data_IF_275532784722
#
_entry.id   IF_275532784722
#
_cell.length_a   1.000
_cell.length_b   1.000
_cell.length_c   1.000
_cell.angle_alpha   90.00
_cell.angle_beta   90.00
_cell.angle_gamma   90.00
#
_symmetry.space_group_name_H-M   'P 1'
#
loop_
_entity.id
_entity.type
_entity.pdbx_description
1 polymer ?
#
# COMPACT_ATOMS: atom_id res chain seq x y z
N UNK A 1 -30.16 -11.90 10.92
CA UNK A 1 -30.13 -10.92 10.36
C UNK A 1 -29.31 -9.73 10.96
N UNK A 2 -28.29 -9.26 9.70
CA UNK A 2 -27.41 -8.22 10.74
C UNK A 2 -27.54 -6.80 9.06
N UNK A 3 -27.40 -5.57 9.73
CA UNK A 3 -27.21 -4.78 8.57
C UNK A 3 -25.73 -4.03 8.93
N UNK A 4 -25.27 -3.80 7.59
CA UNK A 4 -24.40 -3.23 7.68
C UNK A 4 -24.42 -1.91 6.37
N UNK A 5 -24.03 -0.22 7.42
CA UNK A 5 -24.18 0.59 6.29
C UNK A 5 -22.77 1.17 5.61
N UNK A 6 -22.70 1.51 4.43
CA UNK A 6 -21.63 2.17 3.14
C UNK A 6 -22.03 3.08 2.66
N UNK A 7 -21.08 3.83 2.77
CA UNK A 7 -21.04 5.28 1.84
C UNK A 7 -20.51 4.22 0.17
N UNK A 8 -21.13 4.81 -0.57
CA UNK A 8 -20.58 4.30 -1.77
C UNK A 8 -19.89 4.77 -2.48
N UNK A 9 -19.32 4.58 -3.39
CA UNK A 9 -17.85 5.53 -4.34
C UNK A 9 -18.42 6.85 -5.00
N UNK A 10 -20.02 6.79 -5.06
CA UNK A 10 -20.60 7.75 -5.19
C UNK A 10 -20.87 9.03 -4.29
N UNK A 11 -21.11 8.18 -2.82
CA UNK A 11 -21.32 9.26 -1.94
C UNK A 11 -22.63 9.05 -1.05
N UNK A 12 -23.41 8.05 -1.80
CA UNK A 12 -24.72 7.66 -1.34
C UNK A 12 -24.94 7.09 0.22
N UNK A 13 -25.76 7.37 1.20
CA UNK A 13 -25.76 6.58 2.00
C UNK A 13 -26.64 5.14 2.05
N UNK A 14 -25.87 3.61 1.50
CA UNK A 14 -26.29 2.73 1.43
C UNK A 14 -26.76 1.40 2.43
N UNK A 15 -27.82 0.78 2.96
CA UNK A 15 -27.89 -0.37 3.93
C UNK A 15 -28.02 -1.62 3.10
N UNK A 16 -26.98 -2.59 3.26
CA UNK A 16 -26.64 -4.07 3.16
C UNK A 16 -27.30 -4.81 4.38
N UNK A 17 -28.49 -5.61 4.43
CA UNK A 17 -28.65 -6.62 4.61
C UNK A 17 -27.68 -7.82 4.36
N UNK A 18 -27.64 -8.20 5.75
CA UNK A 18 -26.24 -9.38 5.56
C UNK A 18 -27.23 -10.29 6.33
N UNK A 19 -27.56 -11.97 6.07
CA UNK A 19 -28.33 -13.21 6.30
C UNK A 19 -28.04 -13.61 8.14
N UNK A 20 -26.12 -14.11 7.52
CA UNK A 20 -25.74 -14.60 8.84
C UNK A 20 -24.57 -13.44 8.91
N UNK A 21 -23.79 -13.62 10.65
CA UNK A 21 -22.73 -12.75 10.57
C UNK A 21 -21.10 -13.18 10.27
N UNK A 22 -21.48 -14.97 9.80
CA UNK A 22 -20.04 -15.34 9.23
C UNK A 22 -20.04 -14.90 7.82
N UNK A 23 -21.18 -14.11 7.11
CA UNK A 23 -20.67 -13.27 5.62
C UNK A 23 -20.94 -12.20 6.05
N UNK A 24 -19.93 -11.31 7.24
CA UNK A 24 -20.13 -10.19 6.99
C UNK A 24 -18.75 -9.66 6.15
N UNK A 25 -18.10 -10.31 6.49
CA UNK A 25 -16.37 -10.66 6.13
C UNK A 25 -16.59 -10.47 4.47
N UNK A 26 -17.61 -11.39 4.02
CA UNK A 26 -17.36 -11.67 2.80
C UNK A 26 -18.43 -10.18 1.76
N UNK A 27 -19.15 -9.77 2.44
CA UNK A 27 -19.99 -8.71 1.87
C UNK A 27 -19.50 -7.91 2.35
N UNK A 28 -18.36 -7.32 3.36
CA UNK A 28 -17.25 -6.21 3.60
C UNK A 28 -16.25 -6.14 2.04
N UNK A 29 -15.78 -7.54 1.97
CA UNK A 29 -14.88 -7.38 0.37
C UNK A 29 -15.47 -7.17 -0.53
N UNK A 30 -16.90 -7.49 -1.09
CA UNK A 30 -17.98 -7.55 -2.32
C UNK A 30 -17.59 -6.59 -2.41
N UNK A 31 -18.17 -5.16 -1.37
CA UNK A 31 -18.89 -4.16 -1.55
C UNK A 31 -17.20 -3.00 -1.58
N UNK A 32 -16.30 -3.17 -0.60
CA UNK A 32 -15.33 -2.40 -0.62
C UNK A 32 -14.19 -2.32 -1.95
N UNK A 33 -14.34 -3.93 -2.63
CA UNK A 33 -13.61 -4.33 -3.92
C UNK A 33 -14.33 -2.32 -4.90
N UNK A 34 -15.66 -2.25 -5.00
CA UNK A 34 -16.02 -1.36 -5.41
C UNK A 34 -15.70 0.39 -5.14
N UNK A 35 -14.53 0.15 -4.46
CA UNK A 35 -14.30 1.49 -3.17
C UNK A 35 -15.69 1.93 -2.21
N UNK A 36 -16.78 1.11 -1.79
CA UNK A 36 -17.29 1.07 -0.95
C UNK A 36 -16.68 1.24 0.31
N UNK A 37 -17.02 1.80 1.34
CA UNK A 37 -16.77 2.05 2.62
C UNK A 37 -17.83 1.85 4.03
N UNK A 38 -17.34 1.43 4.98
CA UNK A 38 -18.41 1.33 6.23
C UNK A 38 -17.71 1.84 7.37
N UNK A 39 -18.35 3.16 8.10
CA UNK A 39 -17.80 3.70 9.26
C UNK A 39 -16.45 5.12 8.39
N UNK A 40 -15.88 5.54 9.49
CA UNK A 40 -14.87 6.14 9.49
C UNK A 40 -13.39 5.80 9.50
N UNK A 41 -12.54 6.38 8.90
CA UNK A 41 -10.91 6.26 9.58
C UNK A 41 -10.81 6.66 10.77
N UNK A 42 -10.20 5.71 11.92
CA UNK A 42 -9.83 5.27 12.92
C UNK A 42 -8.79 6.83 12.79
N UNK A 43 -9.14 7.03 14.72
CA UNK A 43 -8.05 8.18 14.84
C UNK A 43 -6.75 7.32 14.89
N UNK A 44 -5.67 8.13 14.13
CA UNK A 44 -4.31 7.06 14.23
C UNK A 44 -4.12 6.10 12.64
N UNK A 45 -5.53 5.85 11.97
CA UNK A 45 -5.43 4.68 11.01
C UNK A 45 -5.73 3.91 12.16
N UNK A 46 -7.08 2.35 10.85
CA UNK A 46 -6.97 1.04 11.42
C UNK A 46 -5.88 0.87 12.02
N UNK A 47 -5.52 -0.31 13.19
CA UNK A 47 -4.66 -0.70 13.63
C UNK A 47 -4.65 -2.79 13.16
N UNK A 48 -3.59 -3.20 12.72
CA UNK A 48 -3.80 -4.52 12.59
C UNK A 48 -2.67 -4.92 12.95
N UNK A 49 -2.19 -6.45 13.05
CA UNK A 49 -1.35 -6.98 13.43
C UNK A 49 0.16 -7.05 11.80
N UNK A 50 1.27 -6.96 12.87
CA UNK A 50 2.50 -6.69 11.55
C UNK A 50 2.77 -8.05 10.19
N UNK A 51 2.12 -9.30 11.03
CA UNK A 51 2.12 -10.14 10.32
C UNK A 51 1.14 -10.44 9.00
N UNK A 52 0.00 -9.65 9.31
CA UNK A 52 -0.62 -9.38 8.00
C UNK A 52 -0.52 -7.89 6.86
N UNK A 53 0.43 -7.43 6.93
CA UNK A 53 0.87 -6.57 6.08
C UNK A 53 0.82 -6.25 4.90
N UNK A 54 1.81 -7.78 4.81
CA UNK A 54 1.97 -8.10 3.31
C UNK A 54 0.91 -8.53 2.48
N UNK A 55 -0.01 -9.02 2.84
CA UNK A 55 -0.97 -10.05 2.29
C UNK A 55 -2.36 -9.39 2.52
N UNK A 56 -2.41 -8.49 3.48
CA UNK A 56 -3.88 -8.08 4.05
C UNK A 56 -4.56 -7.42 2.62
N UNK A 57 -5.91 -7.41 2.92
CA UNK A 57 -7.46 -7.74 1.64
C UNK A 57 -7.96 -6.34 1.99
N UNK A 58 -6.98 -5.37 1.40
CA UNK A 58 -7.58 -3.71 1.05
C UNK A 58 -8.65 -3.44 1.01
N UNK A 59 -9.82 -4.50 0.08
CA UNK A 59 -10.51 -4.17 0.09
C UNK A 59 -11.91 -4.41 1.42
N UNK A 60 -11.22 -4.81 2.15
CA UNK A 60 -12.08 -4.93 3.75
C UNK A 60 -12.51 -3.47 4.00
N UNK A 61 -11.71 -2.82 4.02
CA UNK A 61 -11.77 -1.40 4.13
C UNK A 61 -12.27 -0.51 2.96
N UNK A 62 -12.48 -1.00 1.66
CA UNK A 62 -13.04 0.28 0.59
C UNK A 62 -11.28 0.40 -0.06
N UNK A 63 -10.03 -0.32 0.03
CA UNK A 63 -9.13 0.32 -0.42
C UNK A 63 -8.40 -0.63 -1.78
N UNK A 64 -7.33 -0.19 -2.56
CA UNK A 64 -7.00 -1.07 -3.38
C UNK A 64 -5.66 -0.77 -3.41
N UNK A 65 -4.92 -1.43 -3.48
CA UNK A 65 -3.26 -1.46 -3.79
C UNK A 65 -2.99 -0.71 -5.72
N UNK A 66 -2.21 0.45 -6.08
CA UNK A 66 -2.19 1.06 -7.21
C UNK A 66 -0.89 0.89 -7.63
N UNK A 67 0.10 0.88 -8.64
CA UNK A 67 1.44 0.78 -8.81
C UNK A 67 1.57 2.55 -9.63
N UNK A 68 2.50 3.52 -9.17
CA UNK A 68 2.02 4.44 -9.78
C UNK A 68 3.12 4.46 -11.08
N UNK A 69 2.77 5.59 -12.23
CA UNK A 69 3.45 5.27 -13.34
C UNK A 69 5.33 5.90 -13.01
N UNK A 70 5.29 6.31 -12.05
CA UNK A 70 6.85 6.27 -11.49
C UNK A 70 7.63 4.17 -10.56
N UNK A 71 6.61 3.92 -10.53
CA UNK A 71 6.91 2.58 -10.05
C UNK A 71 6.59 2.31 -8.57
N UNK A 72 6.17 3.46 -7.92
CA UNK A 72 5.74 3.26 -6.59
C UNK A 72 4.58 2.57 -6.32
N UNK A 73 4.77 1.58 -5.68
CA UNK A 73 2.97 1.15 -5.10
C UNK A 73 2.58 1.89 -3.62
N UNK A 74 1.62 2.29 -3.83
CA UNK A 74 0.25 2.71 -3.31
C UNK A 74 -0.63 2.47 -2.80
N UNK A 75 -1.84 2.68 -1.52
CA UNK A 75 -2.61 2.51 -1.25
C UNK A 75 -4.07 3.40 -1.79
N UNK A 76 -4.96 3.23 -2.10
CA UNK A 76 -5.89 4.11 -2.95
C UNK A 76 -7.07 4.03 -2.37
N UNK A 77 -7.71 5.20 -1.16
CA UNK A 77 -8.69 4.72 -0.45
C UNK A 77 -8.98 6.33 -0.82
N UNK A 78 -10.99 6.21 -0.57
CA UNK A 78 -11.70 7.21 -0.98
C UNK A 78 -11.08 8.80 -1.89
N UNK A 79 -9.85 7.86 -3.01
CA UNK A 79 -9.63 8.86 -3.47
C UNK A 79 -8.70 9.53 -3.67
N UNK A 80 -7.90 9.07 -2.25
CA UNK A 80 -6.44 9.59 -1.82
C UNK A 80 -5.17 8.37 -1.96
N UNK A 81 -4.42 8.81 -2.14
CA UNK A 81 -3.02 8.24 -2.10
C UNK A 81 -2.14 7.78 -0.55
N UNK A 82 -1.89 6.92 -0.23
CA UNK A 82 -1.23 6.54 1.31
C UNK A 82 -0.30 5.60 0.69
N UNK A 83 0.90 6.46 0.80
CA UNK A 83 2.30 5.45 1.13
C UNK A 83 3.19 4.79 2.27
N UNK A 84 3.23 3.82 2.09
CA UNK A 84 3.67 2.74 2.96
C UNK A 84 5.05 3.41 3.58
N UNK A 85 5.15 3.51 4.71
CA UNK A 85 6.46 3.82 5.83
C UNK A 85 6.58 2.81 6.31
N UNK A 86 8.50 2.64 6.19
CA UNK A 86 9.07 2.03 7.66
C UNK A 86 9.22 3.07 8.98
N UNK A 87 8.70 1.66 10.09
CA UNK A 87 8.55 2.68 11.79
C UNK A 87 9.76 2.01 12.25
N UNK A 88 10.62 2.53 12.76
CA UNK A 88 11.70 1.89 13.45
C UNK A 88 11.02 1.62 14.60
N UNK A 89 11.50 0.61 15.35
CA UNK A 89 11.27 0.37 16.59
C UNK A 89 12.08 1.04 17.68
N UNK A 90 11.11 1.72 18.53
CA UNK A 90 11.52 2.94 19.56
C UNK A 90 11.32 2.07 20.89
N UNK A 91 12.74 1.79 21.07
CA UNK A 91 13.18 1.54 22.61
C UNK A 91 14.53 2.41 23.36
N UNK A 92 13.16 3.43 24.19
CA UNK A 92 13.73 4.43 25.41
C UNK A 92 13.43 3.80 26.55
N UNK A 93 13.62 4.43 27.30
CA UNK A 93 13.23 4.19 28.87
C UNK A 93 11.94 4.30 29.36
N UNK A 94 11.26 5.36 28.45
CA UNK A 94 9.69 5.90 28.58
C UNK A 94 9.11 5.41 27.76
N UNK A 95 9.14 4.85 26.44
CA UNK A 95 8.13 4.01 25.31
C UNK A 95 8.97 3.02 24.86
N UNK A 96 8.28 1.43 24.94
CA UNK A 96 8.79 0.85 23.97
C UNK A 96 7.95 0.66 22.64
N UNK A 97 8.15 0.50 21.63
CA UNK A 97 7.27 0.35 20.19
C UNK A 97 7.69 -0.72 19.72
N UNK A 98 7.41 -1.73 19.29
CA UNK A 98 7.48 -2.48 18.19
C UNK A 98 8.07 -2.04 16.44
N UNK A 99 8.98 -2.32 15.84
CA UNK A 99 8.45 -1.69 14.37
C UNK A 99 7.32 -1.71 14.10
N UNK A 100 6.99 -0.75 12.74
CA UNK A 100 5.73 -0.98 12.53
C UNK A 100 5.51 -0.80 10.81
N UNK A 101 4.99 -0.71 10.31
CA UNK A 101 4.64 -0.59 8.53
C UNK A 101 3.33 0.61 8.58
N UNK A 102 3.29 1.78 8.56
CA UNK A 102 2.47 2.76 8.46
C UNK A 102 1.99 3.19 6.83
N UNK A 103 0.46 3.32 6.69
CA UNK A 103 0.46 4.09 5.45
C UNK A 103 -0.57 5.47 5.74
N UNK A 104 0.20 6.08 5.06
CA UNK A 104 -0.07 7.71 5.56
C UNK A 104 0.06 8.43 4.43
N UNK A 105 -0.64 9.47 4.64
CA UNK A 105 -0.01 10.88 3.31
C UNK A 105 0.01 12.31 3.97
N UNK A 106 0.65 13.05 3.37
CA UNK A 106 0.49 14.48 4.06
C UNK A 106 -0.94 14.93 4.47
N UNK A 107 -0.62 15.65 5.35
CA UNK A 107 -2.50 16.30 5.09
C UNK A 107 -2.55 17.50 4.19
N UNK A 108 -4.09 17.52 3.84
CA UNK A 108 -4.20 18.76 3.22
C UNK A 108 -5.18 19.84 4.15
N UNK A 109 -5.49 20.86 3.61
CA UNK A 109 -6.17 21.77 3.97
C UNK A 109 -7.73 21.58 4.53
N UNK A 110 -7.72 20.61 3.43
CA UNK A 110 -9.65 20.33 3.74
C UNK A 110 -9.96 19.37 4.56
N UNK A 111 -8.91 18.74 4.70
CA UNK A 111 -8.50 17.72 5.70
C UNK A 111 -9.05 18.11 7.26
N UNK A 112 -9.62 17.40 8.25
CA UNK A 112 -10.27 18.08 9.27
C UNK A 112 -9.26 17.87 10.73
N UNK A 113 -9.34 18.49 11.48
CA UNK A 113 -7.92 18.43 12.85
C UNK A 113 -7.68 17.57 13.53
N UNK A 114 -8.90 16.88 13.70
CA UNK A 114 -8.90 15.46 14.24
C UNK A 114 -8.44 14.34 13.77
N UNK A 115 -8.21 14.47 12.35
CA UNK A 115 -7.79 13.53 11.47
C UNK A 115 -6.06 13.61 11.30
N UNK A 116 -5.53 14.88 11.50
CA UNK A 116 -4.33 15.35 11.56
C UNK A 116 -3.65 14.61 12.75
N UNK A 117 -2.71 13.79 12.41
CA UNK A 117 -1.44 13.79 13.32
C UNK A 117 -0.21 14.36 13.23
N UNK A 118 0.50 15.23 14.39
CA UNK A 118 1.59 16.26 13.95
C UNK A 118 3.22 15.07 14.07
N UNK A 119 4.07 15.23 13.23
CA UNK A 119 5.36 14.53 13.33
C UNK A 119 6.10 15.51 13.21
N UNK A 120 7.36 15.17 13.65
CA UNK A 120 8.70 16.10 14.19
C UNK A 120 8.70 17.29 12.85
N UNK A 121 8.48 18.71 12.98
CA UNK A 121 8.52 19.99 12.41
C UNK A 121 7.23 19.96 12.48
N UNK A 122 7.19 20.67 11.38
CA UNK A 122 5.89 21.36 10.63
C UNK A 122 4.94 20.64 9.87
N UNK A 123 5.01 19.60 9.81
CA UNK A 123 4.32 18.14 8.53
C UNK A 123 3.08 17.39 9.21
N UNK A 124 2.45 18.00 8.56
CA UNK A 124 1.02 17.30 9.71
C UNK A 124 0.57 15.47 8.58
N UNK A 125 0.50 14.71 8.94
CA UNK A 125 0.05 13.65 8.15
C UNK A 125 -1.28 13.31 8.06
N UNK A 126 -2.18 12.03 7.86
CA UNK A 126 -3.56 11.72 7.49
C UNK A 126 -2.86 10.14 7.43
N UNK A 127 -3.15 9.42 8.71
CA UNK A 127 -2.98 7.74 8.82
C UNK A 127 -3.66 7.26 8.07
N UNK A 128 -3.50 6.36 7.06
CA UNK A 128 -5.08 5.02 6.72
C UNK A 128 -4.96 3.88 7.76
N UNK A 129 -3.64 3.34 7.75
CA UNK A 129 -3.53 1.95 8.52
C UNK A 129 -2.02 1.98 8.95
N UNK A 130 -2.13 1.15 10.69
CA UNK A 130 -0.49 0.72 10.87
C UNK A 130 -1.01 -0.75 11.44
N UNK A 131 0.22 -1.21 10.61
CA UNK A 131 0.50 -2.85 11.08
C UNK A 131 1.64 -2.95 12.01
N UNK A 132 1.39 -3.39 13.45
CA UNK A 132 2.51 -3.36 14.37
C UNK A 132 1.99 -4.31 15.58
N UNK A 133 3.07 -4.99 15.88
CA UNK A 133 2.67 -6.26 16.79
C UNK A 133 1.59 -6.99 16.68
N UNK A 134 1.16 -7.68 17.74
CA UNK A 134 -0.60 -8.45 17.44
C UNK A 134 -0.05 -10.01 16.88
N UNK A 135 -0.80 -10.71 16.48
CA UNK A 135 -0.86 -11.90 16.50
C UNK A 135 -1.56 -12.34 14.56
N UNK A 136 -1.08 -12.83 13.61
CA UNK A 136 -1.57 -12.71 11.96
C UNK A 136 -2.92 -13.18 12.48
N UNK A 137 -4.29 -12.99 11.94
CA UNK A 137 -5.47 -13.07 11.86
C UNK A 137 -5.97 -13.49 10.13
N UNK A 138 -6.37 -14.65 10.16
CA UNK A 138 -6.43 -15.32 8.70
C UNK A 138 -7.32 -14.47 7.83
N UNK A 139 -8.58 -13.68 8.66
CA UNK A 139 -9.41 -13.05 8.00
C UNK A 139 -9.00 -11.96 7.64
N UNK A 140 -8.58 -11.39 7.42
CA UNK A 140 -7.77 -10.31 7.07
C UNK A 140 -6.66 -10.60 5.63
N UNK A 141 -6.51 -11.78 5.60
CA UNK A 141 -5.65 -11.80 4.14
C UNK A 141 -6.44 -11.50 3.26
N UNK A 142 -5.86 -12.18 2.39
CA UNK A 142 -6.99 -11.93 0.50
C UNK A 142 -7.27 -13.61 0.37
N UNK A 143 -8.50 -13.60 0.46
CA UNK A 143 -9.22 -15.34 -0.05
C UNK A 143 -8.21 -15.86 -0.66
N UNK A 144 -7.51 -17.23 -0.23
CA UNK A 144 -6.69 -18.00 -1.42
C UNK A 144 -5.78 -17.27 -2.08
N UNK A 145 -5.10 -15.84 -1.62
CA UNK A 145 -3.56 -15.77 -1.62
C UNK A 145 -2.78 -16.73 -0.96
N UNK A 146 -1.91 -17.67 -0.92
CA UNK A 146 -0.78 -18.15 0.03
C UNK A 146 -0.16 -17.28 0.70
N UNK A 147 -0.15 -17.24 1.84
CA UNK A 147 0.33 -16.60 3.28
C UNK A 147 1.95 -17.26 2.51
N UNK A 148 2.81 -15.77 1.81
CA UNK A 148 4.11 -16.66 1.71
C UNK A 148 5.06 -16.09 3.01
N UNK A 149 5.52 -17.46 3.54
CA UNK A 149 6.14 -16.86 4.68
C UNK A 149 6.86 -15.60 4.56
N UNK A 150 7.26 -14.87 5.58
CA UNK A 150 7.81 -13.82 5.73
C UNK A 150 9.52 -13.98 6.15
N UNK A 151 10.21 -14.69 5.19
CA UNK A 151 11.36 -15.36 5.55
C UNK A 151 11.95 -16.63 4.77
N UNK A 152 12.24 -16.31 3.83
CA UNK A 152 13.34 -16.79 3.14
C UNK A 152 14.04 -16.06 2.04
N UNK A 153 15.36 -15.66 2.39
CA UNK A 153 16.21 -14.89 2.17
C UNK A 153 16.93 -15.85 0.43
N UNK A 154 16.85 -15.18 -0.33
CA UNK A 154 17.31 -15.77 -1.58
C UNK A 154 19.40 -15.84 -1.00
N UNK A 155 19.58 -17.48 -0.76
CA UNK A 155 20.87 -17.43 -1.16
C UNK A 155 20.70 -17.40 -2.13
N UNK A 156 21.23 -16.39 -3.25
CA UNK A 156 21.79 -16.77 -4.35
C UNK A 156 22.58 -17.54 -5.19
N UNK A 157 21.54 -19.15 -5.62
CA UNK A 157 22.73 -19.85 -6.67
C UNK A 157 23.69 -19.01 -7.84
N UNK A 158 24.89 -18.94 -7.69
CA UNK A 158 25.80 -18.05 -8.59
C UNK A 158 25.49 -18.80 -9.83
N UNK A 159 25.73 -17.75 -10.53
CA UNK A 159 25.57 -17.60 -12.33
C UNK A 159 27.05 -17.03 -12.22
N UNK A 160 28.08 -17.79 -12.65
CA UNK A 160 29.41 -17.46 -13.46
C UNK A 160 29.36 -16.61 -14.54
N UNK A 161 30.21 -15.42 -14.53
CA UNK A 161 30.27 -14.23 -15.13
C UNK A 161 30.64 -14.76 -16.59
N UNK A 162 30.31 -14.37 -17.78
CA UNK A 162 30.14 -14.52 -19.16
C UNK A 162 31.30 -13.31 -19.51
N UNK A 163 32.67 -13.59 -19.55
CA UNK A 163 34.01 -12.61 -19.94
C UNK A 163 33.19 -11.68 -21.25
N UNK A 164 34.10 -10.04 -21.56
CA UNK A 164 33.43 -9.22 -22.58
C UNK A 164 34.42 -9.98 -23.71
N UNK A 165 33.89 -10.23 -24.94
CA UNK A 165 34.53 -10.33 -26.07
C UNK A 165 35.07 -9.29 -27.12
N UNK A 166 36.05 -9.01 -27.52
CA UNK A 166 36.65 -7.60 -27.95
C UNK A 166 35.83 -7.28 -29.09
N UNK A 167 35.34 -6.18 -29.41
CA UNK A 167 34.48 -5.81 -30.86
C UNK A 167 35.75 -5.26 -31.35
N UNK A 168 35.90 -6.27 -33.33
CA UNK A 168 36.42 -5.88 -33.81
C UNK A 168 36.11 -4.47 -34.64
N UNK A 169 37.22 -3.69 -34.99
CA UNK A 169 36.33 -2.48 -35.17
C UNK A 169 36.29 -2.36 -36.88
N UNK A 170 35.10 -1.72 -37.01
CA UNK A 170 34.58 -1.56 -38.28
C UNK A 170 35.35 -0.05 -39.65
N UNK A 171 35.58 -0.70 -40.38
CA UNK A 171 36.25 0.61 -41.44
C UNK A 171 35.18 1.75 -41.45
N UNK A 172 35.76 3.06 -41.55
CA UNK A 172 35.10 4.09 -41.98
C UNK A 172 34.55 4.28 -43.81
N UNK A 173 33.21 4.88 -43.54
CA UNK A 173 32.68 5.17 -44.60
C UNK A 173 33.23 6.70 -45.30
N UNK A 174 33.66 6.45 -46.77
CA UNK A 174 33.90 8.18 -47.12
C UNK A 174 32.82 8.75 -47.29
N UNK A 175 33.25 10.21 -47.03
CA UNK A 175 32.41 11.43 -46.92
C UNK A 175 32.43 11.95 -48.33
N UNK A 176 30.89 12.21 -48.96
CA UNK A 176 30.74 12.64 -50.02
C UNK A 176 31.74 14.20 -50.37
N UNK A 177 31.97 14.49 -51.07
CA UNK A 177 32.55 15.85 -51.33
C UNK A 177 31.00 17.42 -51.41
N UNK A 178 31.58 18.15 -50.91
CA UNK A 178 31.19 19.40 -51.24
C UNK A 178 30.83 20.18 -52.55
N UNK A 179 29.42 20.20 -53.07
CA UNK A 179 29.40 21.02 -54.41
C UNK A 179 29.94 22.38 -53.70
N UNK A 180 29.81 23.04 -54.90
CA UNK A 180 30.64 24.63 -55.21
C UNK A 180 29.84 25.22 -55.50
N UNK A 181 29.42 26.27 -55.08
CA UNK A 181 28.71 27.81 -55.72
C UNK A 181 29.33 28.70 -56.27
N UNK A 182 29.37 29.05 -57.42
CA UNK A 182 29.89 30.15 -58.08
C UNK A 182 30.54 31.32 -57.80
#
# INVERSE_FOLDING_TARGET
>A
MLHIEFLTDLGARVTVSVEHESKLLDVQRHYGRLGWTSGEIPAGGYQFPLENEADFDWSLIGARKWKSPEGEELVIHRGHAYRRRELEAVDSRKLKLPAAIKYSRGAKVSDPPHVREKADGDIEYVSLAIFRGGKRQERYAVPGGAARPAGQGQSGQGQPAAQPRPQQARPARPQPEPDAPF
#
